data_IF_847104053363
#
_entry.id   IF_847104053363
#
_cell.length_a   1.000
_cell.length_b   1.000
_cell.length_c   1.000
_cell.angle_alpha   90.00
_cell.angle_beta   90.00
_cell.angle_gamma   90.00
#
_symmetry.space_group_name_H-M   'P 1'
#
loop_
_entity.id
_entity.type
_entity.pdbx_description
1 polymer ?
#
# COMPACT_ATOMS: atom_id res chain seq x y z
N UNK A 1 -2.86 33.69 -22.87
CA UNK A 1 -3.09 32.44 -21.53
C UNK A 1 -3.86 30.53 -22.67
N UNK A 2 -2.87 30.43 -23.36
CA UNK A 2 -3.11 28.86 -23.70
C UNK A 2 -3.62 27.60 -23.11
N UNK A 3 -4.59 27.60 -22.85
CA UNK A 3 -4.67 25.75 -21.97
C UNK A 3 -4.50 24.88 -23.37
N UNK A 4 -3.49 23.94 -22.99
CA UNK A 4 -3.24 22.54 -23.82
C UNK A 4 -4.39 21.40 -23.17
N UNK A 5 -5.33 21.43 -24.14
CA UNK A 5 -5.71 20.01 -23.93
C UNK A 5 -5.30 18.61 -23.97
N UNK A 6 -5.83 18.06 -22.67
CA UNK A 6 -5.75 16.54 -22.62
C UNK A 6 -6.34 15.95 -23.75
N UNK A 7 -5.42 15.27 -24.32
CA UNK A 7 -5.48 14.52 -25.58
C UNK A 7 -6.01 12.96 -25.25
N UNK A 8 -6.95 12.41 -25.33
CA UNK A 8 -7.18 11.25 -25.69
C UNK A 8 -6.41 9.97 -24.23
N UNK A 9 -7.08 9.61 -23.25
CA UNK A 9 -6.10 8.26 -22.84
C UNK A 9 -7.58 7.10 -23.30
N UNK A 10 -6.38 6.19 -24.03
CA UNK A 10 -6.90 5.36 -24.08
C UNK A 10 -6.64 4.15 -22.32
N UNK A 11 -7.34 3.66 -21.70
CA UNK A 11 -7.10 3.24 -20.44
C UNK A 11 -6.76 1.83 -21.22
N UNK A 12 -6.13 1.52 -21.46
CA UNK A 12 -5.78 0.08 -22.01
C UNK A 12 -5.23 -0.86 -20.17
N UNK A 13 -6.21 -1.87 -19.82
CA UNK A 13 -6.33 -2.69 -19.06
C UNK A 13 -4.70 -2.83 -18.51
N UNK A 14 -4.38 -1.85 -17.55
CA UNK A 14 -3.12 -1.55 -16.79
C UNK A 14 -2.71 -3.39 -16.08
N UNK A 15 -2.51 -3.98 -16.82
CA UNK A 15 -1.54 -5.40 -16.12
C UNK A 15 -0.92 -4.93 -15.14
N UNK A 16 -0.95 -4.35 -13.73
CA UNK A 16 0.22 -4.26 -13.13
C UNK A 16 1.17 -4.97 -12.71
N UNK A 17 1.95 -5.80 -13.91
CA UNK A 17 2.49 -6.62 -13.66
C UNK A 17 3.75 -6.67 -12.22
N UNK A 18 3.69 -5.31 -11.52
CA UNK A 18 4.51 -5.17 -10.34
C UNK A 18 3.66 -4.07 -9.74
N UNK A 19 2.73 -4.02 -8.74
CA UNK A 19 2.03 -2.90 -8.19
C UNK A 19 3.23 -2.11 -7.38
N UNK A 20 4.37 -2.86 -6.73
CA UNK A 20 4.75 -2.16 -5.69
C UNK A 20 5.76 -0.92 -6.27
N UNK A 21 6.18 -0.60 -7.82
CA UNK A 21 6.82 -0.44 -8.63
C UNK A 21 6.15 1.28 -8.37
N UNK A 22 4.66 1.06 -8.39
CA UNK A 22 4.18 2.06 -8.03
C UNK A 22 3.28 2.75 -6.68
N UNK A 23 3.97 2.17 -5.82
CA UNK A 23 3.81 2.40 -4.36
C UNK A 23 4.73 4.14 -4.43
N UNK A 24 3.58 4.84 -4.08
CA UNK A 24 4.20 6.27 -3.70
C UNK A 24 3.43 6.92 -2.89
N UNK A 25 3.33 8.18 -2.83
CA UNK A 25 3.10 9.36 -1.80
C UNK A 25 1.97 9.68 -2.58
N UNK A 26 0.82 10.63 -2.86
CA UNK A 26 0.36 11.10 -3.52
C UNK A 26 0.81 12.83 -3.90
N UNK A 27 0.51 12.57 -5.09
CA UNK A 27 1.55 13.27 -6.50
C UNK A 27 2.78 13.31 -6.14
N UNK A 28 3.62 12.18 -5.44
CA UNK A 28 5.06 11.91 -6.25
C UNK A 28 5.17 11.30 -6.93
N UNK A 29 6.46 11.32 -8.21
CA UNK A 29 7.01 10.49 -9.05
C UNK A 29 7.62 9.35 -8.46
N UNK A 30 7.14 8.40 -8.88
CA UNK A 30 7.29 6.69 -8.58
C UNK A 30 9.22 6.85 -8.63
N UNK A 31 9.43 5.84 -7.62
CA UNK A 31 11.12 5.69 -7.64
C UNK A 31 11.34 4.56 -8.49
N UNK A 32 12.42 5.04 -9.54
CA UNK A 32 12.81 4.04 -10.84
C UNK A 32 13.51 2.68 -10.63
N UNK A 33 14.38 3.26 -9.24
CA UNK A 33 14.88 1.29 -8.97
C UNK A 33 13.91 0.83 -8.51
N UNK A 34 14.25 -0.61 -9.24
CA UNK A 34 13.00 -1.85 -8.61
C UNK A 34 12.96 -1.72 -7.16
N UNK A 35 11.31 -2.74 -7.13
CA UNK A 35 11.46 -2.28 -5.47
C UNK A 35 12.19 -3.81 -4.66
N UNK A 36 12.17 -3.35 -3.46
CA UNK A 36 12.98 -4.71 -2.88
C UNK A 36 12.15 -5.79 -2.47
N UNK A 37 12.66 -6.96 -2.61
CA UNK A 37 12.02 -7.92 -1.98
C UNK A 37 11.05 -7.98 -0.81
N UNK A 38 11.80 -7.43 0.11
CA UNK A 38 11.30 -7.01 1.59
C UNK A 38 9.50 -6.16 1.08
N UNK A 39 9.50 -4.81 0.80
CA UNK A 39 8.63 -4.18 0.11
C UNK A 39 7.79 -5.27 -0.52
N UNK A 40 7.98 -5.78 -1.67
CA UNK A 40 6.74 -6.69 -2.08
C UNK A 40 6.11 -7.36 -1.28
N UNK A 41 6.85 -8.16 -0.39
CA UNK A 41 6.36 -9.19 0.73
C UNK A 41 5.28 -8.70 1.36
N UNK A 42 5.80 -7.42 2.14
CA UNK A 42 5.05 -6.48 2.58
C UNK A 42 3.49 -5.92 2.03
N UNK A 43 3.92 -5.45 0.47
CA UNK A 43 2.87 -5.12 0.01
C UNK A 43 1.57 -6.14 0.03
N UNK A 44 1.89 -7.60 -0.27
CA UNK A 44 1.58 -8.72 -0.47
C UNK A 44 0.90 -9.21 0.80
N UNK A 45 1.41 -8.64 2.15
CA UNK A 45 0.70 -9.01 3.43
C UNK A 45 -0.34 -8.50 3.56
N UNK A 46 -0.16 -6.94 3.58
CA UNK A 46 -1.38 -5.51 3.32
C UNK A 46 -2.26 -5.74 2.95
N UNK A 47 -1.87 -6.22 1.07
CA UNK A 47 -3.10 -6.65 0.78
C UNK A 47 -4.11 -7.85 0.87
N UNK A 48 -3.58 -8.54 1.35
CA UNK A 48 -4.35 -10.00 1.82
C UNK A 48 -5.27 -9.16 3.10
N UNK A 49 -4.68 -8.26 4.03
CA UNK A 49 -5.56 -7.68 4.87
C UNK A 49 -6.86 -6.80 5.05
N UNK A 50 -6.02 -5.94 3.50
CA UNK A 50 -7.67 -5.12 3.37
C UNK A 50 -8.55 -5.59 1.83
N UNK A 51 -8.29 -7.20 1.70
CA UNK A 51 -8.84 -7.57 0.83
C UNK A 51 -10.18 -7.97 1.55
N UNK A 52 -10.98 -8.86 0.42
CA UNK A 52 -11.92 -10.28 1.10
C UNK A 52 -11.25 -10.98 0.47
N UNK A 53 -11.05 -12.06 1.92
CA UNK A 53 -12.70 -12.02 3.03
C UNK A 53 -12.07 -11.56 4.12
N UNK A 54 -10.74 -11.13 4.33
CA UNK A 54 -9.66 -11.22 5.25
C UNK A 54 -10.16 -9.32 6.34
N UNK A 55 -10.68 -8.77 4.86
CA UNK A 55 -10.95 -7.46 5.58
C UNK A 55 -12.31 -7.38 6.65
N UNK A 56 -13.11 -7.88 6.49
CA UNK A 56 -14.51 -8.14 6.94
C UNK A 56 -13.99 -8.36 8.74
N UNK A 57 -12.87 -9.34 8.71
CA UNK A 57 -12.88 -9.62 10.10
C UNK A 57 -11.94 -8.43 10.84
N UNK A 58 -11.35 -7.58 9.81
CA UNK A 58 -10.90 -6.22 10.78
C UNK A 58 -11.94 -5.34 11.54
N UNK A 59 -12.88 -5.16 9.78
CA UNK A 59 -14.05 -4.43 10.08
C UNK A 59 -14.91 -5.00 11.79
N UNK A 60 -14.83 -6.57 11.92
CA UNK A 60 -15.77 -6.71 12.54
C UNK A 60 -14.41 -6.76 14.45
N UNK A 61 -13.34 -6.00 14.18
CA UNK A 61 -12.49 -5.96 15.10
C UNK A 61 -11.68 -7.59 15.94
N UNK A 62 -12.04 -8.51 14.98
CA UNK A 62 -11.73 -9.82 15.52
C UNK A 62 -10.12 -9.91 15.90
N UNK A 63 -9.78 -10.69 16.90
CA UNK A 63 -8.38 -10.16 17.48
C UNK A 63 -7.51 -10.72 16.58
N UNK A 64 -7.67 -11.57 15.95
CA UNK A 64 -6.06 -12.04 15.12
C UNK A 64 -6.16 -11.28 14.18
N UNK A 65 -7.02 -10.43 13.58
CA UNK A 65 -7.05 -10.04 12.35
C UNK A 65 -6.06 -8.49 12.71
N UNK A 66 -6.35 -8.24 14.15
CA UNK A 66 -6.28 -6.62 14.20
C UNK A 66 -4.64 -7.35 15.08
N UNK A 67 -4.44 -8.41 15.53
CA UNK A 67 -2.55 -8.66 15.87
C UNK A 67 -1.96 -8.82 14.52
N UNK A 68 -2.64 -9.02 13.35
CA UNK A 68 -1.56 -9.27 11.79
C UNK A 68 -1.80 -7.76 11.56
N UNK A 69 -2.75 -6.99 11.59
CA UNK A 69 -3.15 -5.69 11.23
C UNK A 69 -1.32 -5.01 11.92
N UNK A 70 -1.68 -4.98 13.62
CA UNK A 70 -0.63 -4.00 14.06
C UNK A 70 0.83 -5.00 13.73
N UNK A 71 0.90 -6.27 13.04
CA UNK A 71 2.21 -6.80 13.25
C UNK A 71 2.93 -6.06 11.70
N UNK A 72 1.77 -5.48 10.50
CA UNK A 72 2.06 -5.32 9.47
C UNK A 72 2.53 -3.92 9.65
N UNK A 73 1.90 -3.03 10.59
CA UNK A 73 1.93 -1.73 10.71
C UNK A 73 3.53 -1.47 11.50
N UNK A 74 4.63 -2.75 12.26
CA UNK A 74 5.47 -2.21 13.02
C UNK A 74 6.43 -2.79 12.04
N UNK A 75 6.35 -3.97 11.35
CA UNK A 75 7.47 -4.34 10.32
C UNK A 75 7.55 -3.37 8.61
N UNK A 76 6.48 -2.37 8.46
CA UNK A 76 6.72 -1.53 7.86
C UNK A 76 7.59 0.13 8.87
N UNK A 77 7.36 -0.09 9.97
CA UNK A 77 7.69 1.28 10.27
C UNK A 77 9.11 0.44 10.39
N UNK A 78 9.86 -0.81 10.66
CA UNK A 78 11.14 -1.12 11.19
C UNK A 78 11.68 -1.32 9.90
N UNK A 79 10.98 -0.93 8.61
CA UNK A 79 11.52 -1.56 7.14
C UNK A 79 12.57 -0.66 7.04
N UNK A 80 13.72 -0.77 6.84
CA UNK A 80 14.98 0.32 6.36
C UNK A 80 15.23 0.13 4.68
N UNK A 81 14.91 -0.51 3.96
CA UNK A 81 15.89 -0.73 3.09
C UNK A 81 14.11 -0.28 1.76
N UNK A 82 14.51 0.62 0.76
CA UNK A 82 13.15 0.71 0.18
C UNK A 82 12.18 1.61 0.93
N UNK A 83 12.97 2.72 1.77
CA UNK A 83 12.10 3.93 2.91
C UNK A 83 10.63 4.03 2.60
N UNK A 84 11.11 4.82 1.09
CA UNK A 84 9.95 5.93 0.69
C UNK A 84 8.76 4.98 -0.21
N UNK A 85 9.09 3.82 -0.64
CA UNK A 85 7.80 2.88 -0.73
C UNK A 85 7.30 2.34 0.24
N UNK A 86 8.09 1.94 1.64
CA UNK A 86 7.65 1.40 3.11
C UNK A 86 6.86 2.13 3.68
N UNK A 87 6.90 3.97 3.60
CA UNK A 87 6.53 4.71 4.11
C UNK A 87 5.11 5.24 3.68
N UNK A 88 5.01 4.77 2.04
CA UNK A 88 4.08 5.06 1.10
C UNK A 88 2.76 3.93 1.73
N UNK A 89 3.29 3.20 2.30
CA UNK A 89 2.23 1.75 2.25
C UNK A 89 2.33 1.62 3.94
N UNK A 90 2.91 2.34 4.78
CA UNK A 90 2.86 2.37 6.35
C UNK A 90 1.50 3.54 6.57
N UNK A 91 1.44 4.26 5.33
CA UNK A 91 0.37 5.94 5.78
C UNK A 91 -1.36 4.84 5.41
N UNK A 92 -1.34 3.95 4.65
CA UNK A 92 -2.40 3.54 4.67
C UNK A 92 -2.76 2.13 5.66
N UNK A 93 -1.55 1.92 6.34
CA UNK A 93 -1.84 0.66 7.57
C UNK A 93 -1.91 1.57 8.47
N UNK A 94 -1.19 2.57 9.19
CA UNK A 94 -1.62 3.50 9.94
C UNK A 94 -3.10 3.75 10.62
N UNK A 95 -3.29 4.56 9.34
CA UNK A 95 -5.30 4.49 9.32
C UNK A 95 -6.20 3.29 9.52
N UNK A 96 -5.46 2.25 8.67
CA UNK A 96 -6.97 1.29 9.02
C UNK A 96 -6.11 1.05 10.76
N UNK A 97 -4.82 0.96 11.46
CA UNK A 97 -5.06 0.45 12.62
C UNK A 97 -5.99 1.65 13.70
N UNK A 98 -5.42 2.73 13.12
CA UNK A 98 -6.50 4.08 14.32
C UNK A 98 -7.42 3.71 14.04
N UNK A 99 -7.86 3.51 13.20
CA UNK A 99 -10.25 2.68 12.76
C UNK A 99 -10.48 1.62 13.02
N UNK A 100 -9.51 0.54 13.52
CA UNK A 100 -10.03 -1.29 13.98
C UNK A 100 -9.61 -1.27 14.92
N UNK A 101 -7.85 -0.81 15.59
CA UNK A 101 -6.97 -1.53 16.31
C UNK A 101 -6.71 -0.71 17.98
N UNK A 102 -7.47 0.61 18.22
CA UNK A 102 -7.57 0.94 18.86
C UNK A 102 -7.93 0.87 20.54
#
# INVERSE_FOLDING_TARGET
>A
MNCHSVQRGAVVGWSLTDPARYLTAPFAVPDAAPPSIATRRLLTECLDLITQPVIYNVEDSDPVALARLRAADDALRNQREDRHRADALHRLIAQLVEDYAA
#
